data_IF_687037808659
#
_entry.id   IF_687037808659
#
_cell.length_a   1.000
_cell.length_b   1.000
_cell.length_c   1.000
_cell.angle_alpha   90.00
_cell.angle_beta   90.00
_cell.angle_gamma   90.00
#
_symmetry.space_group_name_H-M   'P 1'
#
loop_
_entity.id
_entity.type
_entity.pdbx_description
1 polymer ?
#
# COMPACT_ATOMS: atom_id res chain seq x y z
N UNK A 1 3.42 4.92 -7.05
CA UNK A 1 3.96 4.68 -7.95
C UNK A 1 5.09 5.49 -9.02
N UNK A 2 5.63 7.00 -8.90
CA UNK A 2 6.65 7.41 -9.48
C UNK A 2 8.28 7.10 -9.20
N UNK A 3 8.18 6.33 -7.68
CA UNK A 3 9.48 5.84 -7.48
C UNK A 3 10.36 4.71 -8.17
N UNK A 4 9.06 3.83 -8.29
CA UNK A 4 9.34 2.59 -9.33
C UNK A 4 9.63 2.86 -10.86
N UNK A 5 8.90 4.15 -11.55
CA UNK A 5 9.35 4.63 -13.06
C UNK A 5 10.35 5.33 -12.91
N UNK A 6 10.52 5.77 -12.00
CA UNK A 6 12.06 6.62 -12.07
C UNK A 6 13.70 5.71 -11.90
N UNK A 7 13.20 4.65 -11.15
CA UNK A 7 14.05 3.48 -10.83
C UNK A 7 14.23 2.87 -12.84
N UNK A 8 12.97 2.40 -13.42
CA UNK A 8 13.09 1.95 -14.48
C UNK A 8 13.84 2.96 -15.53
N UNK A 9 13.44 3.94 -15.61
CA UNK A 9 13.48 5.07 -16.62
C UNK A 9 15.08 5.44 -15.92
N UNK A 10 15.38 4.91 -14.99
CA UNK A 10 17.10 5.20 -14.82
C UNK A 10 17.74 3.82 -15.22
N UNK A 11 17.62 2.91 -14.99
CA UNK A 11 18.04 1.32 -15.65
C UNK A 11 17.82 2.02 -16.86
N UNK A 12 16.90 2.30 -17.91
CA UNK A 12 16.89 1.83 -19.01
C UNK A 12 18.38 3.25 -19.92
N UNK A 13 17.78 4.02 -19.10
CA UNK A 13 19.07 5.16 -19.52
C UNK A 13 20.55 4.44 -19.09
N UNK A 14 20.93 3.91 -18.34
CA UNK A 14 22.28 3.36 -17.74
C UNK A 14 22.32 2.54 -18.94
N UNK A 15 21.67 1.54 -19.13
CA UNK A 15 21.86 0.39 -20.29
C UNK A 15 22.01 1.45 -21.63
N UNK A 16 21.69 2.19 -22.09
CA UNK A 16 21.79 2.75 -23.56
C UNK A 16 22.75 3.75 -23.07
N UNK A 17 23.74 4.46 -22.21
CA UNK A 17 24.70 5.03 -21.52
C UNK A 17 25.63 3.23 -21.99
N UNK A 18 25.94 2.38 -21.36
CA UNK A 18 26.68 1.41 -21.58
C UNK A 18 26.59 0.75 -22.83
N UNK A 19 25.75 0.81 -23.87
CA UNK A 19 25.88 0.19 -24.93
C UNK A 19 26.17 2.14 -26.21
N UNK A 20 26.51 2.96 -25.73
CA UNK A 20 26.77 4.28 -25.97
C UNK A 20 28.94 3.94 -26.11
N UNK A 21 29.34 3.62 -24.82
CA UNK A 21 30.53 2.94 -24.55
C UNK A 21 31.02 2.28 -25.02
N UNK A 22 30.26 1.10 -25.49
CA UNK A 22 30.34 -0.34 -26.17
C UNK A 22 30.67 0.26 -27.63
N UNK A 23 30.09 1.19 -28.76
CA UNK A 23 30.50 1.65 -29.93
C UNK A 23 31.64 2.27 -29.22
N UNK A 24 31.76 3.14 -28.68
CA UNK A 24 32.73 4.02 -28.75
C UNK A 24 34.24 3.69 -28.70
N UNK A 25 34.41 2.49 -27.49
CA UNK A 25 35.21 1.12 -27.73
C UNK A 25 35.58 0.71 -28.86
N UNK A 26 34.58 -0.02 -29.82
CA UNK A 26 35.02 -0.48 -30.96
C UNK A 26 35.19 0.33 -31.79
N UNK A 27 34.79 1.87 -32.31
CA UNK A 27 35.31 2.81 -32.62
C UNK A 27 36.79 3.03 -32.23
N UNK A 28 37.27 3.21 -31.60
CA UNK A 28 38.65 3.12 -31.31
C UNK A 28 38.90 4.65 -30.82
N UNK A 29 37.57 5.47 -30.28
CA UNK A 29 37.69 6.87 -29.95
C UNK A 29 38.03 7.26 -28.52
N UNK A 30 39.17 7.01 -28.12
CA UNK A 30 40.02 7.40 -26.57
C UNK A 30 39.48 8.79 -25.44
N UNK A 31 39.34 9.74 -26.44
CA UNK A 31 38.79 10.74 -26.10
C UNK A 31 37.72 11.33 -25.22
N UNK A 32 36.77 10.15 -25.73
CA UNK A 32 35.13 10.41 -25.30
C UNK A 32 34.69 9.35 -24.71
N UNK A 33 35.93 8.27 -24.83
CA UNK A 33 35.39 6.98 -23.61
C UNK A 33 35.86 7.65 -22.23
N UNK A 34 36.44 8.03 -21.71
CA UNK A 34 36.49 8.80 -20.24
C UNK A 34 35.26 9.25 -19.40
N UNK A 35 34.94 10.26 -20.70
CA UNK A 35 33.19 10.73 -20.47
C UNK A 35 32.48 10.16 -20.34
N UNK A 36 32.60 8.84 -21.04
CA UNK A 36 31.12 7.87 -21.14
C UNK A 36 31.59 6.79 -20.38
N UNK A 37 32.34 6.75 -19.03
CA UNK A 37 32.59 5.93 -18.10
C UNK A 37 32.40 6.82 -17.03
N UNK A 38 32.48 7.71 -17.32
CA UNK A 38 32.15 8.78 -15.98
C UNK A 38 30.61 8.88 -15.70
N UNK A 39 30.13 9.35 -16.70
CA UNK A 39 28.52 9.36 -17.18
C UNK A 39 27.63 7.93 -16.67
N UNK A 40 28.41 6.70 -17.00
CA UNK A 40 27.99 5.30 -16.57
C UNK A 40 28.02 5.23 -15.20
N UNK A 41 29.35 5.72 -14.25
CA UNK A 41 29.26 5.77 -13.05
C UNK A 41 28.65 6.52 -11.92
N UNK A 42 27.93 7.83 -12.64
CA UNK A 42 26.98 8.52 -12.49
C UNK A 42 25.16 7.82 -12.11
N UNK A 43 25.53 7.43 -13.47
CA UNK A 43 24.12 6.87 -13.68
C UNK A 43 23.63 5.07 -12.45
N UNK A 44 25.06 4.62 -12.69
CA UNK A 44 24.81 3.24 -11.80
C UNK A 44 24.32 4.12 -9.93
N UNK A 45 25.27 4.56 -9.24
CA UNK A 45 24.73 5.65 -8.81
C UNK A 45 22.96 6.24 -8.36
N UNK A 46 22.76 6.72 -9.75
CA UNK A 46 21.28 7.21 -9.92
C UNK A 46 20.46 5.75 -9.79
N UNK A 47 20.76 5.26 -10.68
CA UNK A 47 19.85 3.62 -10.10
C UNK A 47 20.03 3.02 -8.96
N UNK A 48 20.90 2.63 -8.19
CA UNK A 48 21.11 2.26 -7.08
C UNK A 48 20.35 3.40 -5.82
N UNK A 49 20.01 4.67 -6.29
CA UNK A 49 19.64 5.61 -5.32
C UNK A 49 18.07 5.28 -5.35
N UNK A 50 17.58 5.14 -6.91
CA UNK A 50 15.94 5.11 -7.56
C UNK A 50 15.64 3.68 -6.35
N UNK A 51 16.48 2.23 -6.50
CA UNK A 51 16.15 0.85 -6.01
C UNK A 51 16.30 1.34 -4.44
N UNK A 52 16.73 1.74 -4.10
CA UNK A 52 16.44 2.17 -2.43
C UNK A 52 15.72 2.50 -2.09
N UNK A 53 14.73 3.72 -2.87
CA UNK A 53 13.93 4.98 -2.59
C UNK A 53 12.62 3.55 -2.67
N UNK A 54 12.79 2.57 -3.95
CA UNK A 54 11.98 2.35 -4.40
C UNK A 54 11.42 0.69 -2.99
N UNK A 55 12.48 0.48 -2.90
CA UNK A 55 12.61 -0.68 -1.61
C UNK A 55 11.82 -0.43 -0.25
N UNK A 56 12.14 0.90 0.01
CA UNK A 56 11.97 1.80 1.07
C UNK A 56 9.99 1.91 1.24
N UNK A 57 10.02 2.82 0.35
CA UNK A 57 8.39 2.93 -0.22
C UNK A 57 7.48 1.77 0.08
N UNK A 58 7.83 0.31 -0.75
CA UNK A 58 7.57 -1.07 -0.78
C UNK A 58 7.71 -1.59 0.43
N UNK A 59 8.32 -1.41 1.25
CA UNK A 59 8.21 -1.96 2.18
C UNK A 59 7.15 -1.37 3.10
N UNK A 60 7.17 0.40 3.57
CA UNK A 60 6.45 0.96 4.22
C UNK A 60 4.83 0.42 3.58
N UNK A 61 4.59 0.45 2.38
CA UNK A 61 3.44 -0.50 1.92
C UNK A 61 2.90 -0.96 2.46
N UNK A 62 4.09 -2.18 2.73
CA UNK A 62 3.22 -3.55 3.17
C UNK A 62 2.78 -3.50 4.53
N UNK A 63 3.83 -2.89 5.07
CA UNK A 63 3.22 -2.68 6.57
C UNK A 63 2.04 -1.28 6.50
N UNK A 64 1.99 -0.61 6.12
CA UNK A 64 0.68 -0.29 5.80
C UNK A 64 -0.90 -0.72 5.78
N UNK A 65 -0.41 -1.90 4.78
CA UNK A 65 -1.56 -2.98 4.58
C UNK A 65 -1.94 -4.10 5.61
N UNK A 66 -0.73 -4.57 6.15
CA UNK A 66 -0.77 -5.55 6.88
C UNK A 66 -1.18 -4.71 8.14
N UNK A 67 -1.20 -3.58 8.65
CA UNK A 67 -2.06 -2.59 10.12
C UNK A 67 -3.21 -2.67 9.35
N UNK A 68 -3.62 -1.79 8.20
CA UNK A 68 -5.02 -1.84 7.78
C UNK A 68 -6.01 -2.93 7.81
N UNK A 69 -5.50 -4.14 7.47
CA UNK A 69 -6.47 -5.42 7.25
C UNK A 69 -6.43 -5.69 8.76
N UNK A 70 -5.56 -5.85 9.49
CA UNK A 70 -5.80 -5.94 11.05
C UNK A 70 -6.73 -5.25 11.85
N UNK A 71 -6.67 -3.28 11.13
CA UNK A 71 -7.23 -2.73 11.93
C UNK A 71 -9.01 -3.14 11.58
N UNK A 72 -9.16 -3.15 10.16
CA UNK A 72 -10.57 -4.02 9.64
C UNK A 72 -10.89 -4.72 10.40
N UNK A 73 -10.50 -5.73 10.48
CA UNK A 73 -11.09 -6.62 11.04
C UNK A 73 -11.66 -6.12 12.90
N UNK A 74 -11.01 -5.17 13.61
CA UNK A 74 -11.14 -5.18 14.69
C UNK A 74 -12.60 -4.19 14.60
N UNK A 75 -12.73 -3.23 13.57
CA UNK A 75 -13.73 -2.31 13.31
C UNK A 75 -14.81 -2.91 12.79
N UNK A 76 -14.54 -3.80 12.03
CA UNK A 76 -15.68 -4.85 11.35
C UNK A 76 -16.81 -5.45 13.22
N UNK A 77 -15.76 -6.13 13.79
CA UNK A 77 -16.16 -6.21 15.50
C UNK A 77 -16.28 -5.82 16.15
N UNK A 78 -16.27 -4.21 16.47
CA UNK A 78 -16.60 -3.53 17.51
C UNK A 78 -18.21 -3.01 16.38
N UNK A 79 -18.43 -2.95 15.36
CA UNK A 79 -19.33 -2.41 14.66
C UNK A 79 -21.01 -3.37 15.34
N UNK A 80 -20.45 -4.53 14.97
CA UNK A 80 -21.45 -6.48 14.82
C UNK A 80 -22.04 -6.28 16.05
N UNK A 81 -20.71 -5.90 17.02
CA UNK A 81 -21.02 -5.91 18.61
C UNK A 81 -22.22 -4.94 19.47
N UNK A 82 -21.84 -3.87 18.80
CA UNK A 82 -22.75 -2.33 18.80
C UNK A 82 -24.15 -2.94 18.11
N UNK A 83 -24.00 -3.58 16.79
CA UNK A 83 -25.53 -4.18 16.54
C UNK A 83 -26.26 -4.51 17.29
N UNK A 84 -25.40 -5.92 17.49
CA UNK A 84 -25.90 -7.08 18.69
C UNK A 84 -26.96 -6.16 19.94
N UNK A 85 -25.70 -6.11 20.49
CA UNK A 85 -26.45 -4.96 21.64
C UNK A 85 -27.68 -4.39 21.80
N UNK A 86 -27.91 -3.89 20.26
CA UNK A 86 -29.06 -2.73 20.11
C UNK A 86 -29.43 -3.20 20.06
N UNK A 87 -29.34 -4.78 19.38
CA UNK A 87 -30.81 -5.41 18.57
C UNK A 87 -31.42 -6.39 20.34
N UNK A 88 -30.34 -6.72 21.11
CA UNK A 88 -31.06 -7.41 22.10
C UNK A 88 -31.53 -6.38 23.20
N UNK A 89 -31.59 -4.81 23.28
CA UNK A 89 -32.05 -4.20 23.95
C UNK A 89 -33.73 -3.91 23.62
N UNK A 90 -33.58 -3.92 22.29
CA UNK A 90 -34.53 -3.46 21.50
C UNK A 90 -35.52 -4.36 21.74
N UNK A 91 -35.28 -6.20 21.37
CA UNK A 91 -36.19 -7.43 21.85
C UNK A 91 -36.21 -7.21 22.91
N UNK A 92 -35.65 -6.59 24.30
CA UNK A 92 -36.03 -6.64 25.49
C UNK A 92 -37.01 -5.97 26.16
N UNK A 93 -37.38 -4.43 25.14
CA UNK A 93 -37.77 -3.61 25.34
C UNK A 93 -39.09 -4.06 24.66
N UNK A 94 -39.30 -4.79 23.69
CA UNK A 94 -40.15 -5.09 23.02
C UNK A 94 -41.04 -6.21 24.00
N UNK A 95 -40.53 -7.30 24.71
CA UNK A 95 -40.77 -7.78 25.82
C UNK A 95 -41.75 -7.16 26.77
N UNK A 96 -41.07 -6.68 27.46
CA UNK A 96 -41.69 -5.58 28.67
C UNK A 96 -42.81 -4.88 28.29
N UNK A 97 -43.02 -4.76 27.12
CA UNK A 97 -43.78 -3.46 26.23
C UNK A 97 -45.66 -4.46 25.76
N UNK A 98 -45.02 -5.69 25.77
CA UNK A 98 -45.86 -6.88 25.73
C UNK A 98 -46.25 -7.61 27.17
N UNK A 99 -45.46 -7.46 28.15
CA UNK A 99 -45.65 -8.06 29.43
C UNK A 99 -46.72 -7.19 30.31
N UNK A 100 -46.72 -5.95 30.24
CA UNK A 100 -47.52 -4.70 30.62
C UNK A 100 -48.70 -4.53 30.26
N UNK A 101 -49.28 -5.03 28.89
CA UNK A 101 -50.20 -5.10 28.01
C UNK A 101 -50.94 -6.10 27.84
N UNK A 102 -50.15 -7.66 28.50
CA UNK A 102 -51.01 -8.65 28.50
C UNK A 102 -52.06 -8.57 30.23
N UNK A 103 -51.52 -7.95 30.81
CA UNK A 103 -52.66 -8.21 32.24
C UNK A 103 -54.41 -7.01 31.48
N UNK A 104 -53.94 -6.05 30.70
CA UNK A 104 -55.03 -5.77 30.22
C UNK A 104 -55.75 -6.21 28.76
N UNK A 105 -55.14 -6.90 28.09
CA UNK A 105 -56.03 -7.74 27.24
C UNK A 105 -56.72 -9.25 28.23
N UNK A 106 -56.24 -8.96 29.43
CA UNK A 106 -56.89 -10.48 30.01
C UNK A 106 -58.28 -9.94 30.46
N UNK A 107 -57.86 -8.32 31.23
CA UNK A 107 -59.10 -7.80 31.45
C UNK A 107 -60.46 -7.81 30.62
N UNK A 108 -60.70 -8.17 29.98
CA UNK A 108 -61.12 -7.59 28.15
C UNK A 108 -61.76 -8.83 27.65
N UNK A 109 -61.37 -10.23 28.30
CA UNK A 109 -61.97 -11.55 27.88
C UNK A 109 -62.15 -12.01 28.94
#
# INVERSE_FOLDING_TARGET
MKCWQKWQDAQVTLQKKREAEAKLQLANRPDKLQQAKDDIKEWEKKVQQGEKDFEQISKTIREEVQRFEGERVKDFKTVIIKYLESLVQTQQQLIKYWEAFLPEAKSIA
#
